data_IF_422974987020
#
_entry.id   IF_422974987020
#
_cell.length_a   1.000
_cell.length_b   1.000
_cell.length_c   1.000
_cell.angle_alpha   90.00
_cell.angle_beta   90.00
_cell.angle_gamma   90.00
#
_symmetry.space_group_name_H-M   'P 1'
#
loop_
_entity.id
_entity.type
_entity.pdbx_description
1 polymer ?
2 non-polymer ?
3 non-polymer ?
4 non-polymer ?
5 water ?
#
# COMPACT_ATOMS: atom_id res chain seq x y z
N UNK A 2 13.77 -14.00 7.46
CA UNK A 2 12.71 -13.52 6.58
C UNK A 2 11.45 -14.34 6.81
N UNK A 3 11.37 -14.96 7.98
CA UNK A 3 10.30 -15.87 8.30
C UNK A 3 9.40 -15.28 9.38
N UNK A 4 8.16 -15.73 9.36
CA UNK A 4 7.13 -15.25 10.24
C UNK A 4 6.46 -16.46 10.88
N UNK A 5 5.80 -16.22 12.01
CA UNK A 5 5.05 -17.24 12.73
C UNK A 5 3.66 -16.74 13.06
N UNK A 6 2.67 -17.63 12.96
CA UNK A 6 1.29 -17.34 13.32
C UNK A 6 1.03 -17.95 14.69
N UNK A 7 0.48 -17.16 15.61
CA UNK A 7 0.11 -17.68 16.92
C UNK A 7 -1.16 -17.01 17.43
N UNK A 8 -1.74 -17.60 18.48
CA UNK A 8 -2.84 -16.93 19.17
C UNK A 8 -2.34 -15.65 19.82
N UNK A 9 -3.18 -14.62 19.79
CA UNK A 9 -2.89 -13.38 20.47
C UNK A 9 -3.08 -13.52 21.98
N UNK A 10 -2.33 -12.74 22.75
CA UNK A 10 -2.40 -12.76 24.20
C UNK A 10 -2.70 -11.36 24.69
N UNK A 11 -3.10 -11.25 25.97
CA UNK A 11 -3.57 -9.96 26.47
C UNK A 11 -2.50 -8.89 26.34
N UNK A 12 -1.24 -9.27 26.59
CA UNK A 12 -0.13 -8.33 26.51
C UNK A 12 0.11 -7.83 25.09
N UNK A 13 -0.42 -8.52 24.06
CA UNK A 13 -0.26 -8.05 22.69
C UNK A 13 -1.23 -6.93 22.30
N UNK A 14 -2.33 -6.76 23.06
CA UNK A 14 -3.42 -5.91 22.58
C UNK A 14 -2.95 -4.48 22.35
N UNK A 15 -2.10 -3.96 23.26
CA UNK A 15 -1.68 -2.56 23.17
C UNK A 15 -0.93 -2.24 21.88
N UNK A 16 -0.33 -3.25 21.22
CA UNK A 16 0.42 -3.06 19.99
C UNK A 16 -0.44 -3.11 18.74
N UNK A 17 -1.68 -3.57 18.86
CA UNK A 17 -2.47 -3.84 17.66
C UNK A 17 -3.06 -2.58 16.99
N UNK A 18 -3.49 -1.53 17.70
CA UNK A 18 -3.97 -0.34 16.97
C UNK A 18 -2.94 0.23 16.00
N UNK A 19 -1.63 0.23 16.36
CA UNK A 19 -0.64 0.78 15.43
C UNK A 19 -0.53 -0.08 14.18
N UNK A 20 -0.72 -1.40 14.30
CA UNK A 20 -0.72 -2.27 13.11
C UNK A 20 -1.91 -1.96 12.23
N UNK A 21 -3.09 -1.74 12.81
CA UNK A 21 -4.24 -1.45 11.95
C UNK A 21 -4.06 -0.09 11.27
N UNK A 22 -3.49 0.89 11.97
CA UNK A 22 -3.22 2.20 11.36
C UNK A 22 -2.23 2.07 10.22
N UNK A 23 -1.16 1.32 10.43
CA UNK A 23 -0.18 1.10 9.36
C UNK A 23 -0.80 0.40 8.14
N UNK A 24 -1.58 -0.67 8.37
CA UNK A 24 -2.22 -1.38 7.27
C UNK A 24 -3.05 -0.44 6.40
N UNK A 25 -3.80 0.47 7.01
CA UNK A 25 -4.68 1.35 6.25
C UNK A 25 -3.96 2.35 5.36
N UNK A 26 -2.63 2.50 5.52
CA UNK A 26 -1.89 3.40 4.62
C UNK A 26 -2.04 2.99 3.16
N UNK A 27 -2.40 1.73 2.88
CA UNK A 27 -2.58 1.27 1.50
C UNK A 27 -3.71 2.01 0.77
N UNK A 28 -4.61 2.65 1.49
CA UNK A 28 -5.72 3.33 0.85
C UNK A 28 -5.40 4.75 0.39
N UNK A 29 -4.23 5.31 0.74
CA UNK A 29 -3.99 6.70 0.35
C UNK A 29 -3.88 6.88 -1.17
N UNK A 30 -3.53 5.83 -1.93
CA UNK A 30 -3.43 5.95 -3.37
C UNK A 30 -4.69 5.48 -4.12
N UNK A 31 -5.81 5.30 -3.39
CA UNK A 31 -7.14 5.15 -3.99
C UNK A 31 -7.92 6.45 -3.75
N UNK A 32 -8.07 7.31 -4.74
CA UNK A 32 -8.64 8.64 -4.48
C UNK A 32 -10.01 8.62 -3.79
N UNK A 33 -10.92 7.73 -4.19
CA UNK A 33 -12.25 7.68 -3.59
C UNK A 33 -12.23 7.19 -2.15
N UNK A 34 -11.23 6.41 -1.77
CA UNK A 34 -11.19 5.81 -0.45
C UNK A 34 -10.03 6.31 0.40
N UNK A 35 -9.35 7.39 0.01
CA UNK A 35 -8.14 7.78 0.73
C UNK A 35 -8.47 8.16 2.17
N UNK A 36 -9.70 8.65 2.41
CA UNK A 36 -10.09 8.95 3.78
C UNK A 36 -9.97 7.77 4.72
N UNK A 37 -10.00 6.53 4.21
CA UNK A 37 -9.95 5.35 5.08
C UNK A 37 -8.66 5.34 5.89
N UNK A 38 -7.57 5.88 5.30
CA UNK A 38 -6.27 5.81 5.96
C UNK A 38 -6.23 6.56 7.28
N UNK A 39 -7.13 7.53 7.48
CA UNK A 39 -7.21 8.29 8.72
C UNK A 39 -8.53 8.03 9.46
N UNK A 40 -9.25 6.97 9.08
CA UNK A 40 -10.42 6.50 9.81
C UNK A 40 -9.99 5.87 11.13
N UNK A 41 -10.97 5.62 11.99
CA UNK A 41 -10.65 5.05 13.28
C UNK A 41 -10.12 3.64 13.14
N UNK A 42 -9.48 3.18 14.21
CA UNK A 42 -9.10 1.78 14.35
C UNK A 42 -9.61 1.29 15.69
N UNK A 43 -9.80 -0.03 15.79
CA UNK A 43 -10.34 -0.58 17.02
C UNK A 43 -9.42 -0.30 18.21
N UNK A 44 -10.03 -0.06 19.35
CA UNK A 44 -9.25 0.15 20.56
C UNK A 44 -8.86 -1.14 21.25
N UNK A 45 -8.09 -1.00 22.33
CA UNK A 45 -7.57 -2.17 23.01
C UNK A 45 -8.66 -3.01 23.68
N UNK A 46 -9.76 -2.36 24.11
CA UNK A 46 -10.87 -3.07 24.74
C UNK A 46 -11.47 -4.12 23.80
N UNK A 47 -11.59 -3.76 22.52
CA UNK A 47 -12.15 -4.67 21.53
C UNK A 47 -11.27 -5.90 21.37
N UNK A 48 -9.97 -5.68 21.24
CA UNK A 48 -9.03 -6.77 21.08
C UNK A 48 -9.00 -7.68 22.30
N UNK A 49 -8.97 -7.09 23.47
CA UNK A 49 -8.95 -7.87 24.70
C UNK A 49 -10.24 -8.68 24.81
N UNK A 50 -11.35 -8.15 24.36
CA UNK A 50 -12.59 -8.92 24.45
C UNK A 50 -12.55 -10.21 23.62
N UNK A 51 -11.94 -10.14 22.45
CA UNK A 51 -11.87 -11.29 21.56
C UNK A 51 -10.71 -12.21 21.93
N UNK A 52 -9.61 -11.65 22.45
CA UNK A 52 -8.52 -12.49 22.96
C UNK A 52 -9.01 -13.39 24.09
N UNK A 53 -9.88 -12.87 24.97
CA UNK A 53 -10.43 -13.69 26.04
C UNK A 53 -11.26 -14.84 25.50
N UNK A 54 -11.97 -14.61 24.38
CA UNK A 54 -12.72 -15.68 23.74
C UNK A 54 -11.81 -16.66 23.00
N UNK A 55 -10.58 -16.29 22.69
CA UNK A 55 -9.64 -17.16 22.01
C UNK A 55 -9.66 -17.07 20.49
N UNK A 56 -10.50 -16.21 19.92
CA UNK A 56 -10.67 -16.14 18.47
C UNK A 56 -9.93 -14.95 17.87
N UNK A 57 -8.62 -14.91 18.09
CA UNK A 57 -7.79 -13.76 17.74
C UNK A 57 -6.36 -14.24 17.55
N UNK A 58 -5.76 -13.93 16.40
CA UNK A 58 -4.44 -14.46 16.03
C UNK A 58 -3.58 -13.32 15.51
N UNK A 59 -2.27 -13.51 15.58
CA UNK A 59 -1.37 -12.50 15.01
C UNK A 59 -0.20 -13.21 14.29
N UNK A 60 0.43 -12.46 13.39
CA UNK A 60 1.68 -12.82 12.76
C UNK A 60 2.81 -12.05 13.43
N UNK A 61 3.91 -12.75 13.76
CA UNK A 61 5.07 -12.10 14.35
C UNK A 61 6.28 -12.33 13.46
N UNK A 62 7.20 -11.35 13.49
CA UNK A 62 8.43 -11.49 12.72
C UNK A 62 9.43 -12.34 13.49
N UNK A 63 10.64 -12.44 12.94
CA UNK A 63 11.63 -13.38 13.46
C UNK A 63 12.07 -13.01 14.87
N UNK A 64 11.96 -11.73 15.22
CA UNK A 64 12.28 -11.24 16.56
C UNK A 64 11.08 -11.28 17.48
N UNK A 65 9.99 -11.92 17.06
CA UNK A 65 8.79 -12.00 17.87
C UNK A 65 7.94 -10.75 17.95
N UNK A 66 8.17 -9.75 17.05
CA UNK A 66 7.32 -8.55 17.12
C UNK A 66 6.09 -8.71 16.26
N UNK A 67 4.89 -8.41 16.79
CA UNK A 67 3.68 -8.54 15.98
C UNK A 67 3.72 -7.59 14.79
N UNK A 68 3.29 -8.10 13.63
CA UNK A 68 3.25 -7.33 12.39
C UNK A 68 1.90 -7.41 11.68
N UNK A 69 0.94 -8.19 12.21
CA UNK A 69 -0.38 -8.31 11.59
C UNK A 69 -1.29 -9.10 12.52
N UNK A 70 -2.60 -8.99 12.29
CA UNK A 70 -3.52 -9.71 13.17
C UNK A 70 -4.83 -9.99 12.45
N UNK A 71 -5.58 -10.96 13.00
CA UNK A 71 -6.92 -11.27 12.55
C UNK A 71 -7.76 -11.38 13.80
N UNK A 72 -8.76 -10.51 13.92
CA UNK A 72 -9.68 -10.47 15.07
C UNK A 72 -11.04 -11.00 14.62
N UNK A 73 -11.53 -12.06 15.29
CA UNK A 73 -12.76 -12.72 14.91
C UNK A 73 -13.70 -12.87 16.11
N UNK A 74 -14.97 -13.16 15.82
CA UNK A 74 -15.95 -13.25 16.89
C UNK A 74 -16.99 -14.30 16.53
N UNK A 75 -17.22 -15.26 17.43
CA UNK A 75 -18.28 -16.24 17.25
C UNK A 75 -19.64 -15.56 17.45
N UNK A 76 -20.51 -15.69 16.46
CA UNK A 76 -21.85 -15.10 16.43
C UNK A 76 -22.83 -16.21 16.01
N UNK A 77 -23.59 -16.73 16.96
CA UNK A 77 -24.42 -17.92 16.72
C UNK A 77 -23.51 -19.03 16.20
N UNK A 78 -23.77 -19.63 15.04
CA UNK A 78 -22.94 -20.71 14.52
C UNK A 78 -21.96 -20.22 13.44
N UNK A 79 -21.63 -18.92 13.42
CA UNK A 79 -20.69 -18.39 12.45
C UNK A 79 -19.49 -17.76 13.13
N UNK A 80 -18.34 -17.77 12.44
CA UNK A 80 -17.16 -17.02 12.89
C UNK A 80 -17.09 -15.79 12.02
N UNK A 81 -17.34 -14.63 12.61
CA UNK A 81 -17.29 -13.38 11.87
C UNK A 81 -15.87 -12.81 11.89
N UNK A 82 -15.32 -12.49 10.71
CA UNK A 82 -13.99 -11.89 10.64
C UNK A 82 -14.15 -10.37 10.73
N UNK A 83 -13.86 -9.81 11.92
CA UNK A 83 -14.11 -8.38 12.14
C UNK A 83 -13.01 -7.49 11.55
N UNK A 84 -11.76 -7.94 11.61
CA UNK A 84 -10.67 -7.13 11.09
C UNK A 84 -9.50 -8.05 10.76
N UNK A 85 -8.88 -7.79 9.61
CA UNK A 85 -7.66 -8.49 9.17
C UNK A 85 -6.71 -7.41 8.65
N UNK A 86 -5.58 -7.18 9.33
CA UNK A 86 -4.68 -6.06 9.00
C UNK A 86 -3.23 -6.52 9.07
N UNK A 87 -2.46 -6.24 8.01
CA UNK A 87 -1.01 -6.48 8.01
C UNK A 87 -0.30 -5.15 7.89
N UNK A 88 0.67 -4.89 8.76
CA UNK A 88 1.39 -3.62 8.69
C UNK A 88 2.05 -3.43 7.31
N UNK A 89 2.08 -2.16 6.88
CA UNK A 89 2.51 -1.80 5.53
C UNK A 89 3.81 -2.50 5.12
N UNK A 90 4.82 -2.46 6.00
CA UNK A 90 6.14 -2.97 5.68
C UNK A 90 6.18 -4.48 5.52
N UNK A 91 5.10 -5.18 5.91
CA UNK A 91 5.09 -6.63 5.89
C UNK A 91 3.99 -7.18 4.99
N UNK A 92 3.31 -6.31 4.23
CA UNK A 92 2.31 -6.77 3.28
C UNK A 92 2.92 -7.51 2.10
N UNK A 93 2.07 -8.29 1.43
CA UNK A 93 2.42 -9.01 0.19
C UNK A 93 3.55 -10.03 0.42
N UNK A 94 3.58 -10.61 1.63
CA UNK A 94 4.49 -11.70 1.99
C UNK A 94 3.75 -12.98 2.35
N UNK A 95 2.41 -13.01 2.17
CA UNK A 95 1.66 -14.22 2.42
C UNK A 95 0.97 -14.27 3.77
N UNK A 96 1.16 -13.25 4.60
CA UNK A 96 0.66 -13.35 5.98
C UNK A 96 -0.87 -13.25 6.07
N UNK A 97 -1.50 -12.39 5.27
CA UNK A 97 -2.95 -12.34 5.28
C UNK A 97 -3.57 -13.70 5.02
N UNK A 98 -3.06 -14.39 3.98
CA UNK A 98 -3.54 -15.73 3.65
C UNK A 98 -3.33 -16.69 4.83
N UNK A 99 -2.16 -16.64 5.46
CA UNK A 99 -1.88 -17.55 6.57
C UNK A 99 -2.76 -17.27 7.78
N UNK A 100 -3.09 -16.00 8.05
CA UNK A 100 -4.00 -15.74 9.17
C UNK A 100 -5.40 -16.23 8.85
N UNK A 101 -5.86 -16.04 7.61
CA UNK A 101 -7.19 -16.55 7.24
C UNK A 101 -7.23 -18.07 7.36
N UNK A 102 -6.15 -18.73 6.96
CA UNK A 102 -6.10 -20.18 7.09
C UNK A 102 -6.26 -20.62 8.54
N UNK A 103 -5.60 -19.90 9.47
CA UNK A 103 -5.75 -20.21 10.89
C UNK A 103 -7.18 -20.01 11.37
N UNK A 104 -7.82 -18.93 10.93
CA UNK A 104 -9.19 -18.64 11.37
C UNK A 104 -10.14 -19.72 10.88
N UNK A 105 -9.96 -20.20 9.65
CA UNK A 105 -10.88 -21.23 9.18
C UNK A 105 -10.61 -22.56 9.89
N UNK A 106 -9.34 -22.87 10.19
CA UNK A 106 -9.06 -24.07 10.95
C UNK A 106 -9.72 -24.01 12.33
N UNK A 107 -9.70 -22.83 12.95
CA UNK A 107 -10.36 -22.67 14.24
C UNK A 107 -11.87 -22.75 14.11
N UNK A 108 -12.42 -22.14 13.05
CA UNK A 108 -13.86 -22.24 12.83
C UNK A 108 -14.29 -23.70 12.69
N UNK A 109 -13.51 -24.52 11.96
CA UNK A 109 -13.85 -25.93 11.87
C UNK A 109 -13.71 -26.64 13.22
N UNK A 110 -12.63 -26.37 13.96
CA UNK A 110 -12.42 -27.07 15.23
C UNK A 110 -13.52 -26.74 16.26
N UNK A 111 -14.09 -25.53 16.18
CA UNK A 111 -15.12 -25.06 17.11
C UNK A 111 -16.52 -25.25 16.56
N UNK A 112 -16.65 -26.00 15.48
CA UNK A 112 -17.93 -26.42 14.91
C UNK A 112 -18.75 -25.24 14.40
N UNK A 113 -18.10 -24.24 13.82
CA UNK A 113 -18.80 -23.17 13.10
C UNK A 113 -19.26 -23.67 11.73
N UNK A 114 -20.45 -23.24 11.33
CA UNK A 114 -20.99 -23.57 10.03
C UNK A 114 -20.34 -22.77 8.90
N UNK A 115 -19.96 -21.53 9.17
CA UNK A 115 -19.51 -20.63 8.12
C UNK A 115 -18.69 -19.51 8.74
N UNK A 116 -17.98 -18.78 7.87
CA UNK A 116 -17.26 -17.55 8.20
C UNK A 116 -17.88 -16.39 7.43
N UNK A 117 -17.89 -15.23 8.05
CA UNK A 117 -18.48 -14.04 7.41
C UNK A 117 -17.54 -12.83 7.52
N UNK A 118 -17.81 -11.84 6.68
CA UNK A 118 -17.12 -10.56 6.72
C UNK A 118 -17.90 -9.53 5.90
N UNK A 119 -17.51 -8.27 6.04
CA UNK A 119 -17.95 -7.21 5.12
C UNK A 119 -16.70 -6.50 4.62
N UNK A 120 -16.74 -6.02 3.38
CA UNK A 120 -15.51 -5.49 2.78
C UNK A 120 -15.87 -4.71 1.51
N UNK A 121 -14.84 -4.11 0.89
CA UNK A 121 -15.03 -3.38 -0.37
C UNK A 121 -15.10 -4.34 -1.54
N UNK A 122 -16.05 -4.08 -2.46
CA UNK A 122 -16.25 -4.93 -3.63
C UNK A 122 -15.10 -4.87 -4.63
N UNK A 123 -14.54 -3.67 -4.87
CA UNK A 123 -13.65 -3.42 -6.01
C UNK A 123 -12.24 -2.99 -5.58
N UNK A 124 -11.84 -3.25 -4.35
CA UNK A 124 -10.46 -3.04 -3.91
C UNK A 124 -9.74 -4.38 -4.09
N UNK A 125 -8.60 -4.43 -4.79
CA UNK A 125 -8.06 -5.75 -5.20
C UNK A 125 -7.67 -6.64 -4.04
N UNK A 126 -7.27 -6.09 -2.90
CA UNK A 126 -6.90 -6.90 -1.75
C UNK A 126 -8.08 -7.12 -0.81
N UNK A 127 -9.32 -6.79 -1.24
CA UNK A 127 -10.52 -7.09 -0.47
C UNK A 127 -11.37 -8.17 -1.16
N UNK A 128 -12.54 -7.84 -1.71
CA UNK A 128 -13.45 -8.90 -2.14
C UNK A 128 -12.86 -9.84 -3.18
N UNK A 129 -12.14 -9.37 -4.21
CA UNK A 129 -11.57 -10.33 -5.18
C UNK A 129 -10.63 -11.36 -4.57
N UNK A 130 -9.79 -10.91 -3.64
CA UNK A 130 -8.92 -11.81 -2.87
C UNK A 130 -9.75 -12.84 -2.10
N UNK A 131 -10.74 -12.37 -1.32
CA UNK A 131 -11.51 -13.31 -0.52
C UNK A 131 -12.31 -14.27 -1.39
N UNK A 132 -12.74 -13.83 -2.57
CA UNK A 132 -13.51 -14.71 -3.46
C UNK A 132 -12.64 -15.85 -3.96
N UNK A 133 -11.37 -15.57 -4.23
CA UNK A 133 -10.50 -16.65 -4.68
C UNK A 133 -10.34 -17.75 -3.63
N UNK A 134 -10.51 -17.39 -2.35
CA UNK A 134 -10.41 -18.35 -1.26
C UNK A 134 -11.71 -19.10 -0.99
N UNK A 135 -12.82 -18.69 -1.61
CA UNK A 135 -14.08 -19.37 -1.48
C UNK A 135 -15.19 -18.53 -0.86
N UNK A 136 -14.93 -17.30 -0.42
CA UNK A 136 -15.99 -16.43 0.10
C UNK A 136 -16.90 -16.04 -1.05
N UNK A 137 -18.21 -16.01 -0.79
CA UNK A 137 -19.20 -15.70 -1.81
C UNK A 137 -19.85 -14.38 -1.48
N UNK A 138 -19.93 -13.50 -2.47
CA UNK A 138 -20.64 -12.24 -2.28
C UNK A 138 -22.12 -12.52 -2.07
N UNK A 139 -22.73 -11.85 -1.08
CA UNK A 139 -24.12 -12.09 -0.73
C UNK A 139 -24.99 -10.95 -1.22
N UNK A 140 -26.19 -11.28 -1.73
CA UNK A 140 -27.18 -10.22 -1.92
C UNK A 140 -27.63 -9.68 -0.57
N UNK A 141 -28.33 -8.54 -0.61
CA UNK A 141 -28.93 -7.97 0.60
C UNK A 141 -29.76 -8.98 1.36
N UNK A 142 -30.58 -9.77 0.65
CA UNK A 142 -31.42 -10.76 1.30
C UNK A 142 -30.60 -11.91 1.87
N UNK A 143 -29.63 -12.42 1.10
CA UNK A 143 -28.76 -13.50 1.57
C UNK A 143 -27.92 -13.10 2.77
N UNK A 144 -27.71 -11.80 2.98
CA UNK A 144 -26.82 -11.35 4.05
C UNK A 144 -27.38 -11.70 5.44
N UNK A 145 -28.70 -11.66 5.61
CA UNK A 145 -29.32 -11.90 6.91
C UNK A 145 -29.19 -10.69 7.82
N UNK A 146 -29.91 -10.75 8.95
CA UNK A 146 -30.11 -9.57 9.79
C UNK A 146 -28.81 -9.01 10.34
N UNK A 147 -27.93 -9.87 10.86
CA UNK A 147 -26.70 -9.37 11.50
C UNK A 147 -25.83 -8.61 10.50
N UNK A 148 -25.58 -9.21 9.34
CA UNK A 148 -24.71 -8.55 8.37
C UNK A 148 -25.38 -7.34 7.75
N UNK A 149 -26.71 -7.39 7.56
CA UNK A 149 -27.41 -6.21 7.05
C UNK A 149 -27.25 -5.03 8.00
N UNK A 150 -27.30 -5.29 9.31
CA UNK A 150 -27.12 -4.20 10.26
C UNK A 150 -25.73 -3.57 10.15
N UNK A 151 -24.69 -4.38 9.96
CA UNK A 151 -23.35 -3.83 9.80
C UNK A 151 -23.29 -2.98 8.53
N UNK A 152 -23.78 -3.52 7.42
CA UNK A 152 -23.73 -2.76 6.17
C UNK A 152 -24.47 -1.43 6.30
N UNK A 153 -25.63 -1.44 6.96
CA UNK A 153 -26.38 -0.22 7.20
C UNK A 153 -25.60 0.80 8.00
N UNK A 154 -24.89 0.36 9.04
CA UNK A 154 -24.16 1.32 9.84
C UNK A 154 -22.93 1.84 9.12
N UNK A 155 -22.25 0.98 8.35
CA UNK A 155 -21.17 1.40 7.47
C UNK A 155 -21.60 2.58 6.59
N UNK A 156 -22.84 2.54 6.05
CA UNK A 156 -23.27 3.62 5.18
C UNK A 156 -23.45 4.93 5.94
N UNK A 157 -23.59 4.90 7.25
CA UNK A 157 -23.71 6.13 8.03
C UNK A 157 -22.37 6.79 8.33
N UNK A 158 -21.28 6.04 8.26
CA UNK A 158 -19.97 6.51 8.71
C UNK A 158 -19.02 6.74 7.56
N UNK A 159 -19.51 6.77 6.32
CA UNK A 159 -18.60 7.08 5.23
C UNK A 159 -18.53 6.14 4.07
N UNK A 160 -18.88 4.87 4.29
CA UNK A 160 -18.87 3.95 3.19
C UNK A 160 -20.06 4.24 2.29
N UNK A 161 -19.87 3.99 1.01
CA UNK A 161 -20.97 4.08 0.06
C UNK A 161 -21.53 2.68 -0.10
N UNK A 162 -22.85 2.55 0.08
CA UNK A 162 -23.49 1.24 -0.04
C UNK A 162 -23.06 0.51 -1.30
N UNK A 163 -23.02 1.22 -2.44
CA UNK A 163 -22.67 0.63 -3.74
C UNK A 163 -21.23 0.12 -3.82
N UNK A 164 -20.41 0.35 -2.80
CA UNK A 164 -19.02 -0.08 -2.81
C UNK A 164 -18.73 -1.19 -1.82
N UNK A 165 -19.71 -1.64 -1.03
CA UNK A 165 -19.50 -2.61 0.03
C UNK A 165 -20.34 -3.86 -0.20
N UNK A 166 -19.90 -4.98 0.38
CA UNK A 166 -20.70 -6.19 0.35
C UNK A 166 -20.39 -7.05 1.58
N UNK A 167 -21.36 -7.87 1.96
CA UNK A 167 -21.14 -8.95 2.91
C UNK A 167 -20.77 -10.21 2.14
N UNK A 168 -19.95 -11.05 2.77
CA UNK A 168 -19.55 -12.32 2.17
C UNK A 168 -19.60 -13.47 3.17
N UNK A 169 -19.82 -14.70 2.67
CA UNK A 169 -19.85 -15.86 3.54
C UNK A 169 -19.09 -17.02 2.89
N UNK A 170 -18.28 -17.70 3.69
CA UNK A 170 -17.64 -18.96 3.33
C UNK A 170 -18.29 -20.06 4.14
N UNK A 171 -19.04 -20.95 3.47
CA UNK A 171 -19.73 -22.05 4.13
C UNK A 171 -18.79 -23.23 4.22
N UNK A 172 -18.66 -23.81 5.41
CA UNK A 172 -17.82 -24.99 5.60
C UNK A 172 -18.67 -26.22 5.32
N UNK A 173 -18.39 -26.87 4.20
CA UNK A 173 -19.18 -28.02 3.75
C UNK A 173 -19.00 -29.26 4.58
N UNK B 2 10.53 -13.71 -6.65
CA UNK B 2 9.07 -13.69 -6.57
C UNK B 2 8.61 -12.68 -5.52
N UNK B 3 9.17 -12.77 -4.31
CA UNK B 3 8.79 -11.91 -3.21
C UNK B 3 9.82 -10.80 -3.00
N UNK B 4 9.33 -9.61 -2.74
CA UNK B 4 10.13 -8.41 -2.65
C UNK B 4 9.82 -7.71 -1.35
N UNK B 5 10.72 -6.82 -0.90
CA UNK B 5 10.44 -5.95 0.23
C UNK B 5 10.78 -4.53 -0.16
N UNK B 6 10.01 -3.56 0.33
CA UNK B 6 10.34 -2.15 0.18
C UNK B 6 10.83 -1.65 1.54
N UNK B 7 11.94 -0.89 1.53
CA UNK B 7 12.55 -0.40 2.75
C UNK B 7 13.19 0.95 2.49
N UNK B 8 13.46 1.68 3.57
CA UNK B 8 14.23 2.90 3.47
C UNK B 8 15.63 2.59 2.96
N UNK B 9 16.12 3.43 2.05
CA UNK B 9 17.48 3.25 1.53
C UNK B 9 18.50 3.63 2.59
N UNK B 10 19.69 3.03 2.49
CA UNK B 10 20.80 3.31 3.38
C UNK B 10 22.02 3.76 2.58
N UNK B 11 22.96 4.39 3.28
CA UNK B 11 24.12 4.96 2.59
C UNK B 11 24.83 3.91 1.76
N UNK B 12 24.96 2.69 2.29
CA UNK B 12 25.66 1.63 1.56
C UNK B 12 24.94 1.22 0.29
N UNK B 13 23.66 1.59 0.13
CA UNK B 13 22.95 1.23 -1.09
C UNK B 13 23.23 2.19 -2.25
N UNK B 14 23.75 3.39 -1.96
CA UNK B 14 23.77 4.46 -2.96
C UNK B 14 24.57 4.08 -4.20
N UNK B 15 25.73 3.44 -4.03
CA UNK B 15 26.59 3.13 -5.16
C UNK B 15 25.90 2.25 -6.19
N UNK B 16 24.90 1.47 -5.80
CA UNK B 16 24.20 0.55 -6.70
C UNK B 16 23.08 1.21 -7.50
N UNK B 17 22.68 2.42 -7.17
CA UNK B 17 21.44 2.91 -7.75
C UNK B 17 21.58 3.46 -9.18
N UNK B 18 22.70 4.08 -9.56
CA UNK B 18 22.81 4.53 -10.97
C UNK B 18 22.61 3.41 -11.97
N UNK B 19 23.13 2.20 -11.71
CA UNK B 19 22.90 1.08 -12.62
C UNK B 19 21.42 0.71 -12.71
N UNK B 20 20.66 0.87 -11.62
CA UNK B 20 19.22 0.59 -11.68
C UNK B 20 18.51 1.65 -12.51
N UNK B 21 18.89 2.92 -12.37
CA UNK B 21 18.26 3.95 -13.19
C UNK B 21 18.58 3.74 -14.67
N UNK B 22 19.80 3.35 -14.98
CA UNK B 22 20.14 3.02 -16.38
C UNK B 22 19.31 1.84 -16.88
N UNK B 23 19.16 0.80 -16.07
CA UNK B 23 18.38 -0.36 -16.51
C UNK B 23 16.94 0.05 -16.79
N UNK B 24 16.36 0.85 -15.88
CA UNK B 24 14.98 1.31 -16.06
C UNK B 24 14.83 2.07 -17.38
N UNK B 25 15.81 2.91 -17.70
CA UNK B 25 15.77 3.71 -18.92
C UNK B 25 15.72 2.89 -20.20
N UNK B 26 16.11 1.62 -20.14
CA UNK B 26 16.05 0.77 -21.32
C UNK B 26 14.63 0.63 -21.83
N UNK B 27 13.62 0.90 -20.99
CA UNK B 27 12.21 0.82 -21.40
C UNK B 27 11.86 1.80 -22.48
N UNK B 28 12.71 2.79 -22.75
CA UNK B 28 12.41 3.78 -23.77
C UNK B 28 13.03 3.52 -25.13
N UNK B 29 13.87 2.47 -25.28
CA UNK B 29 14.59 2.35 -26.55
C UNK B 29 13.66 2.07 -27.73
N UNK B 30 12.49 1.43 -27.51
CA UNK B 30 11.58 1.13 -28.61
C UNK B 30 10.40 2.08 -28.68
N UNK B 31 10.54 3.26 -28.06
CA UNK B 31 9.61 4.36 -28.26
C UNK B 31 10.29 5.37 -29.16
N UNK B 32 10.02 5.38 -30.48
CA UNK B 32 10.82 6.23 -31.38
C UNK B 32 10.90 7.71 -31.00
N UNK B 33 9.83 8.32 -30.48
CA UNK B 33 9.93 9.73 -30.16
C UNK B 33 10.84 9.98 -28.95
N UNK B 34 11.04 8.97 -28.11
CA UNK B 34 11.71 9.14 -26.82
C UNK B 34 12.90 8.22 -26.67
N UNK B 35 13.38 7.61 -27.77
CA UNK B 35 14.47 6.63 -27.63
C UNK B 35 15.70 7.24 -26.98
N UNK B 36 15.94 8.54 -27.20
CA UNK B 36 17.12 9.22 -26.66
C UNK B 36 17.16 9.18 -25.14
N UNK B 37 16.01 9.05 -24.49
CA UNK B 37 15.94 9.01 -23.03
C UNK B 37 16.79 7.88 -22.46
N UNK B 38 16.88 6.75 -23.17
CA UNK B 38 17.64 5.64 -22.64
C UNK B 38 19.13 5.96 -22.50
N UNK B 39 19.61 7.04 -23.13
CA UNK B 39 21.01 7.43 -23.05
C UNK B 39 21.19 8.78 -22.37
N UNK B 40 20.13 9.29 -21.76
CA UNK B 40 20.27 10.49 -20.98
C UNK B 40 20.98 10.16 -19.66
N UNK B 41 21.53 11.20 -19.03
CA UNK B 41 22.23 10.97 -17.78
C UNK B 41 21.32 10.46 -16.70
N UNK B 42 21.92 9.80 -15.71
CA UNK B 42 21.23 9.42 -14.50
C UNK B 42 21.88 10.14 -13.34
N UNK B 43 21.17 10.19 -12.21
CA UNK B 43 21.71 10.87 -11.04
C UNK B 43 22.96 10.16 -10.52
N UNK B 44 23.96 10.95 -10.06
CA UNK B 44 25.16 10.38 -9.47
C UNK B 44 24.95 9.89 -8.04
N UNK B 45 25.97 9.20 -7.52
CA UNK B 45 25.86 8.58 -6.19
C UNK B 45 25.66 9.64 -5.10
N UNK B 46 26.32 10.81 -5.25
CA UNK B 46 26.23 11.82 -4.20
C UNK B 46 24.84 12.43 -4.11
N UNK B 47 24.11 12.49 -5.23
CA UNK B 47 22.70 12.89 -5.19
C UNK B 47 21.90 11.95 -4.28
N UNK B 48 22.02 10.64 -4.52
CA UNK B 48 21.31 9.68 -3.67
C UNK B 48 21.75 9.78 -2.22
N UNK B 49 23.06 9.93 -1.99
CA UNK B 49 23.56 10.03 -0.63
C UNK B 49 22.91 11.20 0.11
N UNK B 50 22.72 12.33 -0.58
CA UNK B 50 22.16 13.52 0.07
C UNK B 50 20.71 13.29 0.49
N UNK B 51 19.91 12.67 -0.38
CA UNK B 51 18.50 12.42 -0.06
C UNK B 51 18.36 11.32 0.97
N UNK B 52 19.23 10.30 0.93
CA UNK B 52 19.24 9.29 1.98
C UNK B 52 19.49 9.94 3.35
N UNK B 53 20.42 10.90 3.41
CA UNK B 53 20.69 11.57 4.68
C UNK B 53 19.46 12.31 5.19
N UNK B 54 18.62 12.83 4.29
CA UNK B 54 17.37 13.47 4.69
C UNK B 54 16.30 12.48 5.07
N UNK B 55 16.42 11.21 4.67
CA UNK B 55 15.45 10.20 5.01
C UNK B 55 14.40 9.91 3.96
N UNK B 56 14.37 10.67 2.86
CA UNK B 56 13.27 10.61 1.90
C UNK B 56 13.61 9.79 0.67
N UNK B 57 14.04 8.53 0.90
CA UNK B 57 14.58 7.72 -0.18
C UNK B 57 14.32 6.26 0.16
N UNK B 58 13.71 5.51 -0.77
CA UNK B 58 13.30 4.14 -0.52
C UNK B 58 13.73 3.25 -1.69
N UNK B 59 13.84 1.98 -1.42
CA UNK B 59 14.17 1.05 -2.50
C UNK B 59 13.38 -0.24 -2.34
N UNK B 60 13.31 -0.98 -3.45
CA UNK B 60 12.79 -2.33 -3.47
C UNK B 60 13.95 -3.31 -3.55
N UNK B 61 13.91 -4.35 -2.73
CA UNK B 61 14.96 -5.37 -2.74
C UNK B 61 14.35 -6.74 -3.03
N UNK B 62 15.14 -7.60 -3.68
CA UNK B 62 14.70 -8.95 -3.97
C UNK B 62 14.88 -9.85 -2.74
N UNK B 63 14.63 -11.14 -2.91
CA UNK B 63 14.75 -12.11 -1.83
C UNK B 63 16.16 -12.19 -1.27
N UNK B 64 17.17 -11.93 -2.10
CA UNK B 64 18.57 -11.96 -1.67
C UNK B 64 19.03 -10.66 -1.03
N UNK B 65 18.15 -9.68 -0.87
CA UNK B 65 18.59 -8.39 -0.36
C UNK B 65 19.17 -7.46 -1.39
N UNK B 66 19.10 -7.80 -2.67
CA UNK B 66 19.71 -6.91 -3.66
C UNK B 66 18.71 -5.86 -4.13
N UNK B 67 19.08 -4.58 -4.15
CA UNK B 67 18.18 -3.54 -4.69
C UNK B 67 17.87 -3.78 -6.16
N UNK B 68 16.58 -3.60 -6.51
CA UNK B 68 16.09 -3.72 -7.88
C UNK B 68 15.31 -2.49 -8.34
N UNK B 69 15.11 -1.49 -7.48
CA UNK B 69 14.33 -0.32 -7.86
C UNK B 69 14.39 0.68 -6.73
N UNK B 70 14.05 1.93 -7.04
CA UNK B 70 14.14 2.94 -5.99
C UNK B 70 13.24 4.14 -6.30
N UNK B 71 12.98 4.92 -5.24
CA UNK B 71 12.25 6.18 -5.33
C UNK B 71 13.02 7.22 -4.51
N UNK B 72 13.51 8.25 -5.18
CA UNK B 72 14.27 9.34 -4.56
C UNK B 72 13.37 10.56 -4.49
N UNK B 73 13.20 11.12 -3.28
CA UNK B 73 12.31 12.26 -3.12
C UNK B 73 12.97 13.36 -2.30
N UNK B 74 12.42 14.57 -2.41
CA UNK B 74 13.05 15.71 -1.73
C UNK B 74 11.97 16.64 -1.20
N UNK B 75 12.05 16.98 0.09
CA UNK B 75 11.13 17.96 0.65
C UNK B 75 11.53 19.37 0.18
N UNK B 76 10.57 20.06 -0.44
CA UNK B 76 10.78 21.39 -1.02
C UNK B 76 9.62 22.25 -0.53
N UNK B 77 9.91 23.16 0.38
CA UNK B 77 8.86 23.92 1.07
C UNK B 77 7.82 22.98 1.67
N UNK B 78 6.54 23.08 1.28
CA UNK B 78 5.54 22.22 1.91
C UNK B 78 5.20 20.99 1.10
N UNK B 79 6.05 20.61 0.15
CA UNK B 79 5.74 19.51 -0.75
C UNK B 79 6.86 18.48 -0.77
N UNK B 80 6.49 17.21 -0.99
CA UNK B 80 7.47 16.15 -1.24
C UNK B 80 7.57 15.93 -2.75
N UNK B 81 8.69 16.33 -3.32
CA UNK B 81 8.92 16.18 -4.77
C UNK B 81 9.49 14.80 -5.06
N UNK B 82 8.90 14.09 -6.03
CA UNK B 82 9.41 12.78 -6.45
C UNK B 82 10.36 13.07 -7.62
N UNK B 83 11.67 13.01 -7.34
CA UNK B 83 12.69 13.33 -8.33
C UNK B 83 12.88 12.19 -9.33
N UNK B 84 12.88 10.95 -8.85
CA UNK B 84 13.16 9.80 -9.70
C UNK B 84 12.50 8.56 -9.11
N UNK B 85 11.86 7.77 -9.98
CA UNK B 85 11.30 6.47 -9.63
C UNK B 85 11.70 5.52 -10.75
N UNK B 86 12.48 4.48 -10.40
CA UNK B 86 13.03 3.58 -11.41
C UNK B 86 13.06 2.14 -10.92
N UNK B 87 12.59 1.20 -11.76
CA UNK B 87 12.66 -0.24 -11.48
C UNK B 87 13.46 -0.89 -12.63
N UNK B 88 14.46 -1.72 -12.29
CA UNK B 88 15.26 -2.45 -13.28
C UNK B 88 14.40 -3.40 -14.15
N UNK B 89 14.87 -3.64 -15.37
CA UNK B 89 14.11 -4.39 -16.37
C UNK B 89 13.58 -5.72 -15.85
N UNK B 90 14.43 -6.52 -15.22
CA UNK B 90 14.00 -7.86 -14.86
C UNK B 90 12.92 -7.88 -13.79
N UNK B 91 12.59 -6.73 -13.18
CA UNK B 91 11.67 -6.69 -12.06
C UNK B 91 10.50 -5.72 -12.28
N UNK B 92 10.33 -5.21 -13.49
CA UNK B 92 9.20 -4.35 -13.80
C UNK B 92 7.89 -5.15 -13.83
N UNK B 93 6.78 -4.42 -13.66
CA UNK B 93 5.43 -4.98 -13.78
C UNK B 93 5.18 -6.10 -12.78
N UNK B 94 5.80 -5.97 -11.61
CA UNK B 94 5.56 -6.81 -10.43
C UNK B 94 4.90 -6.04 -9.30
N UNK B 95 4.42 -4.82 -9.57
CA UNK B 95 3.78 -3.97 -8.58
C UNK B 95 4.71 -3.18 -7.71
N UNK B 96 6.02 -3.20 -7.99
CA UNK B 96 6.96 -2.54 -7.09
C UNK B 96 6.89 -1.02 -7.20
N UNK B 97 6.57 -0.47 -8.37
CA UNK B 97 6.49 0.97 -8.49
C UNK B 97 5.38 1.53 -7.61
N UNK B 98 4.28 0.81 -7.56
CA UNK B 98 3.14 1.21 -6.74
C UNK B 98 3.47 1.12 -5.26
N UNK B 99 4.24 0.10 -4.88
CA UNK B 99 4.62 -0.06 -3.48
C UNK B 99 5.60 1.02 -3.03
N UNK B 100 6.51 1.46 -3.92
CA UNK B 100 7.40 2.56 -3.60
C UNK B 100 6.64 3.87 -3.46
N UNK B 101 5.71 4.13 -4.37
CA UNK B 101 4.91 5.35 -4.29
C UNK B 101 4.11 5.38 -3.00
N UNK B 102 3.60 4.23 -2.57
CA UNK B 102 2.84 4.19 -1.32
C UNK B 102 3.71 4.58 -0.14
N UNK B 103 4.98 4.19 -0.16
CA UNK B 103 5.86 4.55 0.96
C UNK B 103 6.13 6.05 0.97
N UNK B 104 6.29 6.66 -0.23
CA UNK B 104 6.53 8.09 -0.32
C UNK B 104 5.32 8.89 0.14
N UNK B 105 4.10 8.46 -0.24
CA UNK B 105 2.91 9.16 0.19
C UNK B 105 2.72 9.04 1.71
N UNK B 106 2.99 7.86 2.29
CA UNK B 106 2.91 7.69 3.74
C UNK B 106 3.86 8.65 4.45
N UNK B 107 5.08 8.77 3.93
CA UNK B 107 6.11 9.64 4.50
C UNK B 107 5.71 11.11 4.34
N UNK B 108 5.16 11.47 3.19
CA UNK B 108 4.71 12.84 3.00
C UNK B 108 3.64 13.21 4.02
N UNK B 109 2.66 12.33 4.21
CA UNK B 109 1.59 12.60 5.17
C UNK B 109 2.13 12.68 6.59
N UNK B 110 3.02 11.75 6.96
CA UNK B 110 3.52 11.72 8.33
C UNK B 110 4.42 12.91 8.65
N UNK B 111 5.04 13.51 7.62
CA UNK B 111 5.88 14.69 7.81
C UNK B 111 5.14 15.99 7.49
N UNK B 112 3.81 15.94 7.43
CA UNK B 112 2.98 17.15 7.34
C UNK B 112 3.22 17.93 6.05
N UNK B 113 3.48 17.21 4.95
CA UNK B 113 3.48 17.85 3.63
C UNK B 113 2.05 18.13 3.20
N UNK B 114 1.88 19.22 2.46
CA UNK B 114 0.59 19.51 1.84
C UNK B 114 0.35 18.68 0.57
N UNK B 115 1.39 18.26 -0.13
CA UNK B 115 1.20 17.61 -1.43
C UNK B 115 2.48 16.89 -1.82
N UNK B 116 2.34 16.01 -2.82
CA UNK B 116 3.48 15.47 -3.56
C UNK B 116 3.49 16.04 -4.98
N UNK B 117 4.68 16.16 -5.58
CA UNK B 117 4.79 16.69 -6.94
C UNK B 117 5.76 15.83 -7.75
N UNK B 118 5.68 15.99 -9.08
CA UNK B 118 6.59 15.37 -10.04
C UNK B 118 6.45 16.05 -11.40
N UNK B 119 7.42 15.79 -12.29
CA UNK B 119 7.24 16.07 -13.71
C UNK B 119 7.48 14.76 -14.45
N UNK B 120 6.80 14.59 -15.58
CA UNK B 120 6.90 13.31 -16.30
C UNK B 120 6.36 13.45 -17.71
N UNK B 121 6.38 12.35 -18.47
CA UNK B 121 5.85 12.35 -19.82
C UNK B 121 4.32 12.23 -19.79
N UNK B 122 3.65 13.05 -20.59
CA UNK B 122 2.18 12.99 -20.68
C UNK B 122 1.64 11.69 -21.26
N UNK B 123 2.31 11.15 -22.29
CA UNK B 123 1.71 10.14 -23.17
C UNK B 123 2.39 8.77 -23.07
N UNK B 124 3.21 8.55 -22.06
CA UNK B 124 3.86 7.25 -21.85
C UNK B 124 3.01 6.47 -20.84
N UNK B 125 2.63 5.22 -21.13
CA UNK B 125 1.62 4.56 -20.29
C UNK B 125 2.02 4.39 -18.83
N UNK B 126 3.32 4.24 -18.54
CA UNK B 126 3.77 4.03 -17.18
C UNK B 126 4.17 5.32 -16.53
N UNK B 127 3.83 6.44 -17.18
CA UNK B 127 4.09 7.76 -16.60
C UNK B 127 2.75 8.43 -16.27
N UNK B 128 2.41 9.56 -16.90
CA UNK B 128 1.30 10.36 -16.37
C UNK B 128 -0.02 9.61 -16.23
N UNK B 129 -0.44 8.76 -17.19
CA UNK B 129 -1.73 8.05 -16.99
C UNK B 129 -1.74 7.16 -15.75
N UNK B 130 -0.61 6.54 -15.43
CA UNK B 130 -0.47 5.74 -14.21
C UNK B 130 -0.58 6.62 -12.96
N UNK B 131 0.23 7.67 -12.89
CA UNK B 131 0.16 8.57 -11.74
C UNK B 131 -1.23 9.17 -11.58
N UNK B 132 -1.91 9.45 -12.69
CA UNK B 132 -3.25 10.04 -12.58
C UNK B 132 -4.24 9.06 -11.95
N UNK B 133 -4.06 7.75 -12.16
CA UNK B 133 -4.95 6.81 -11.48
C UNK B 133 -4.76 6.81 -9.97
N UNK B 134 -3.60 7.26 -9.49
CA UNK B 134 -3.31 7.34 -8.06
C UNK B 134 -3.78 8.63 -7.43
N UNK B 135 -4.27 9.58 -8.22
CA UNK B 135 -4.74 10.86 -7.70
C UNK B 135 -3.89 12.04 -8.10
N UNK B 136 -2.74 11.84 -8.77
CA UNK B 136 -1.98 13.00 -9.25
C UNK B 136 -2.78 13.74 -10.32
N UNK B 137 -2.74 15.06 -10.27
CA UNK B 137 -3.47 15.88 -11.21
C UNK B 137 -2.50 16.64 -12.12
N UNK B 138 -2.79 16.60 -13.42
CA UNK B 138 -2.01 17.37 -14.39
C UNK B 138 -2.27 18.85 -14.17
N UNK B 139 -1.19 19.64 -14.13
CA UNK B 139 -1.23 21.06 -13.80
C UNK B 139 -1.09 21.91 -15.06
N UNK B 140 -1.86 22.98 -15.15
CA UNK B 140 -1.56 23.99 -16.15
C UNK B 140 -0.26 24.69 -15.78
N UNK B 141 0.29 25.43 -16.75
CA UNK B 141 1.51 26.20 -16.50
C UNK B 141 1.33 27.12 -15.31
N UNK B 142 0.17 27.76 -15.18
CA UNK B 142 -0.07 28.64 -14.04
C UNK B 142 -0.14 27.85 -12.74
N UNK B 143 -0.83 26.71 -12.72
CA UNK B 143 -0.98 25.90 -11.51
C UNK B 143 0.32 25.27 -11.04
N UNK B 144 1.33 25.20 -11.91
CA UNK B 144 2.56 24.51 -11.55
C UNK B 144 3.35 25.26 -10.48
N UNK B 145 3.35 26.59 -10.51
CA UNK B 145 4.11 27.39 -9.57
C UNK B 145 5.55 27.54 -10.01
N UNK B 146 6.31 28.35 -9.25
CA UNK B 146 7.65 28.77 -9.68
C UNK B 146 8.63 27.59 -9.78
N UNK B 147 8.66 26.72 -8.76
CA UNK B 147 9.62 25.61 -8.75
C UNK B 147 9.37 24.65 -9.91
N UNK B 148 8.14 24.18 -10.06
CA UNK B 148 7.86 23.24 -11.14
C UNK B 148 8.00 23.89 -12.50
N UNK B 149 7.63 25.16 -12.65
CA UNK B 149 7.86 25.86 -13.93
C UNK B 149 9.34 25.89 -14.27
N UNK B 150 10.18 26.14 -13.26
CA UNK B 150 11.62 26.17 -13.50
C UNK B 150 12.14 24.82 -13.96
N UNK B 151 11.65 23.73 -13.38
CA UNK B 151 12.05 22.38 -13.82
C UNK B 151 11.61 22.13 -15.26
N UNK B 152 10.35 22.44 -15.59
CA UNK B 152 9.87 22.21 -16.95
C UNK B 152 10.65 23.04 -17.95
N UNK B 153 10.95 24.28 -17.61
CA UNK B 153 11.74 25.09 -18.51
C UNK B 153 13.15 24.54 -18.69
N UNK B 154 13.76 24.07 -17.61
CA UNK B 154 15.13 23.55 -17.76
C UNK B 154 15.12 22.27 -18.59
N UNK B 155 14.08 21.44 -18.42
CA UNK B 155 13.92 20.28 -19.30
C UNK B 155 13.95 20.70 -20.77
N UNK B 156 13.23 21.77 -21.11
CA UNK B 156 13.22 22.15 -22.52
C UNK B 156 14.61 22.57 -22.99
N UNK B 157 15.40 23.14 -22.10
CA UNK B 157 16.73 23.62 -22.49
C UNK B 157 17.66 22.46 -22.82
N UNK B 158 17.42 21.29 -22.23
CA UNK B 158 18.36 20.19 -22.29
C UNK B 158 17.88 19.06 -23.21
N UNK B 159 16.83 19.30 -24.02
CA UNK B 159 16.46 18.37 -25.08
C UNK B 159 15.05 17.82 -25.05
N UNK B 160 14.26 18.07 -24.00
CA UNK B 160 12.87 17.59 -23.97
C UNK B 160 11.98 18.47 -24.85
N UNK B 161 10.99 17.84 -25.47
CA UNK B 161 9.96 18.55 -26.23
C UNK B 161 8.92 19.09 -25.25
N UNK B 162 8.62 20.39 -25.34
CA UNK B 162 7.76 21.02 -24.34
C UNK B 162 6.42 20.30 -24.20
N UNK B 163 5.74 20.06 -25.34
CA UNK B 163 4.41 19.45 -25.30
C UNK B 163 4.41 18.01 -24.79
N UNK B 164 5.58 17.40 -24.62
CA UNK B 164 5.61 16.01 -24.20
C UNK B 164 5.62 15.85 -22.70
N UNK B 165 5.77 16.93 -21.93
CA UNK B 165 6.00 16.87 -20.49
C UNK B 165 4.90 17.62 -19.76
N UNK B 166 4.70 17.27 -18.48
CA UNK B 166 3.78 17.99 -17.60
C UNK B 166 4.26 17.89 -16.17
N UNK B 167 3.86 18.86 -15.36
CA UNK B 167 3.96 18.79 -13.91
C UNK B 167 2.65 18.25 -13.34
N UNK B 168 2.75 17.54 -12.22
CA UNK B 168 1.58 16.98 -11.56
C UNK B 168 1.65 17.16 -10.04
N UNK B 169 0.49 17.22 -9.40
CA UNK B 169 0.44 17.36 -7.95
C UNK B 169 -0.63 16.44 -7.38
N UNK B 170 -0.29 15.76 -6.28
CA UNK B 170 -1.24 15.00 -5.45
C UNK B 170 -1.39 15.77 -4.14
N UNK B 171 -2.55 16.42 -3.94
CA UNK B 171 -2.79 17.18 -2.72
C UNK B 171 -3.23 16.24 -1.60
N UNK B 172 -2.60 16.38 -0.44
CA UNK B 172 -2.95 15.59 0.71
C UNK B 172 -3.92 16.36 1.57
N UNK B 173 -5.15 15.88 1.62
CA UNK B 173 -6.19 16.51 2.41
C UNK B 173 -5.98 16.33 3.90
N UNK B 174 -6.43 17.31 4.69
CA UNK B 174 -6.30 17.25 6.13
C UNK B 174 -7.54 16.66 6.80
X LIG C 1 -2.60 -4.86 -4.61
X LIG C 1 -3.06 -5.92 -5.27
X LIG C 1 -3.14 -7.14 -4.73
X LIG C 1 -2.75 -7.35 -3.46
X LIG C 1 -2.24 -6.23 -2.67
X LIG C 1 -2.18 -4.93 -3.33
X LIG C 1 -1.71 -3.84 -2.69
X LIG C 1 -1.93 -6.71 -1.46
X LIG C 1 -2.22 -8.03 -1.46
X LIG C 1 -2.70 -8.42 -2.66
X LIG C 1 -3.14 -9.77 -3.03
X LIG C 1 -1.97 -10.65 -3.39
X LIG C 1 -1.65 -10.54 -4.78
X LIG C 1 -2.47 -12.03 -3.04
X LIG C 1 -3.15 -12.62 -4.15
X LIG C 1 -2.50 -13.83 -4.94
X LIG C 1 -2.85 -15.04 -4.12
X LIG C 1 -3.18 -13.78 -6.28
X LIG C 1 -1.04 -13.49 -4.97
X LIG C 1 -3.49 -11.80 -1.95
X LIG C 1 -3.75 -10.41 -1.92
X LIG C 1 -2.93 -12.25 -0.62
X LIG C 1 -1.71 -11.58 -0.38
X LIG C 1 -1.05 -11.75 1.06
X LIG C 1 0.40 -11.39 0.95
X LIG C 1 -1.46 -13.08 1.59
X LIG C 1 -1.84 -10.61 1.83
X LIG C 1 -1.24 -9.55 2.87
X LIG C 1 -0.78 -8.34 2.13
X LIG C 1 -0.34 -10.24 3.84
X LIG C 1 -2.62 -9.23 3.62
X LIG C 1 -4.39 -7.63 3.71
X LIG C 1 -3.71 -8.70 2.89
X LIG C 1 -4.68 -8.11 5.12
X LIG C 1 -5.70 -7.25 3.02
X LIG C 1 -3.44 -6.45 3.72
X LIG C 1 -3.17 -6.09 2.37
X LIG C 1 -4.00 -5.26 4.44
X LIG C 1 -3.85 -5.12 5.64
X LIG C 1 -4.65 -4.37 3.71
X LIG C 1 -5.13 -3.10 4.24
X LIG C 1 -6.22 -3.28 5.30
X LIG C 1 -7.37 -4.08 4.74
X LIG C 1 -7.87 -3.81 3.66
X LIG C 1 -7.80 -5.08 5.49
X LIG C 1 -8.93 -5.89 5.07
X LIG C 1 -10.23 -5.40 5.69
X LIG C 1 -11.57 -6.44 5.22
X LIG C 1 -11.80 -7.29 6.64
X LIG C 1 -11.05 -7.09 7.57
X LIG C 1 -12.92 -8.28 6.70
X LIG D 1 -22.14 -26.03 14.76
X LIG E 1 -11.21 -1.65 11.22
X LIG F 1 -3.96 9.28 10.77
X LIG G 1 -10.41 4.92 -5.88
X LIG H 1 3.06 -0.58 -20.53
X LIG H 1 1.88 -0.15 -20.04
X LIG H 1 1.62 -0.03 -18.72
X LIG H 1 2.57 -0.33 -17.82
X LIG H 1 3.88 -0.79 -18.27
X LIG H 1 4.08 -0.91 -19.72
X LIG H 1 5.27 -1.34 -20.21
X LIG H 1 4.63 -1.01 -17.18
X LIG H 1 3.86 -0.72 -16.12
X LIG H 1 2.65 -0.32 -16.49
X LIG H 1 1.56 0.09 -15.58
X LIG H 1 1.01 -1.12 -14.86
X LIG H 1 -0.01 -1.77 -15.63
X LIG H 1 0.48 -0.52 -13.58
X LIG H 1 -0.84 -0.07 -13.79
X LIG H 1 -1.99 -0.45 -12.75
X LIG H 1 -2.70 0.85 -12.50
X LIG H 1 -2.76 -1.51 -13.49
X LIG H 1 -1.25 -0.96 -11.55
X LIG H 1 1.37 0.68 -13.35
X LIG H 1 2.10 0.90 -14.54
X LIG H 1 2.32 0.40 -12.20
X LIG H 1 2.90 -0.88 -12.44
X LIG H 1 3.95 -1.47 -11.41
X LIG H 1 4.29 -2.85 -11.84
X LIG H 1 3.46 -1.18 -10.01
X LIG H 1 5.14 -0.48 -11.76
X LIG H 1 6.65 -0.92 -12.03
X LIG H 1 6.79 -1.50 -13.41
X LIG H 1 7.13 -1.68 -10.83
X LIG H 1 7.30 0.52 -12.02
X LIG H 1 8.07 2.34 -13.36
X LIG H 1 6.88 1.49 -12.97
X LIG H 1 8.95 2.61 -12.15
X LIG H 1 7.60 3.66 -13.92
X LIG H 1 8.83 1.53 -14.41
X LIG H 1 7.96 1.28 -15.51
X LIG H 1 10.07 2.23 -14.88
X LIG H 1 11.07 2.18 -14.21
X LIG H 1 9.99 2.88 -16.04
X LIG H 1 11.13 3.49 -16.67
X LIG H 1 11.64 4.71 -15.90
X LIG H 1 10.52 5.70 -15.70
X LIG H 1 9.80 6.04 -16.62
X LIG H 1 10.39 6.17 -14.47
X LIG H 1 9.42 7.20 -14.13
X LIG H 1 10.01 8.60 -14.18
X LIG H 1 8.77 9.78 -13.75
X LIG H 1 9.30 10.21 -12.25
X LIG H 1 10.27 9.65 -11.77
X LIG H 1 8.58 11.29 -11.50
X LIG I 1 16.50 10.71 -13.94
X LIG J 1 9.59 -3.65 -19.09
X LIG K 1 7.17 7.12 -29.24
#
# INVERSE_FOLDING_TARGET
HMDYRIRTSRDEDAALLPAIERSAGESFRLLPELAWIADAGVAGVDFHRRLIERGSHWLAEDADGQPVGFLAAERCADELHIAELSIAQAHQQQGLGRRLLERAVTYAHASHCRALTLTTFCDVPWNAPFYARLGFQRLTWQEAGERLRAILGHEQEIGFAADSRCAMRLVLGS
HMDYRIRTSRDEDAALLPAIERSAGESFRLLPELAWIADAGVAGVDFHRRLIERGSHWLAEDADGQPVGFLAAERCADELHIAELSIAQAHQQQGLGRRLLERAVTYAHASHCRALTLTTFCDVPWNAPFYARLGFQRLTWQEAGERLRAILGHEQEIGFAADSRCAMRLVLGS
ACO N1A C2A N3A C4A C5A C6A N6A N7A C8A N9A C1B C2B O2B C3B O3B P3B O7A O8A O9A C4B O4B C5B O5B P1A O1A O2A O3A P2A O4A O5A O6A CBP CCP CDP CEP CAP OAP C9P O9P N8P C7P C6P C5P O5P N4P C3P C2P S1P C O CH3
NA NA
NA NA
NA NA
CL CL
ACO N1A C2A N3A C4A C5A C6A N6A N7A C8A N9A C1B C2B O2B C3B O3B P3B O7A O8A O9A C4B O4B C5B O5B P1A O1A O2A O3A P2A O4A O5A O6A CBP CCP CDP CEP CAP OAP C9P O9P N8P C7P C6P C5P O5P N4P C3P C2P S1P C O CH3
NA NA
NA NA
CL CL
#
